data_IF_341620028593
#
_entry.id   IF_341620028593
#
_cell.length_a   1.000
_cell.length_b   1.000
_cell.length_c   1.000
_cell.angle_alpha   90.00
_cell.angle_beta   90.00
_cell.angle_gamma   90.00
#
_symmetry.space_group_name_H-M   'P 1'
#
loop_
_entity.id
_entity.type
_entity.pdbx_description
1 polymer ?
#
# COMPACT_ATOMS: atom_id res chain seq x y z
N UNK A 1 7.97 -16.73 -6.30
CA UNK A 1 7.16 -17.86 -4.79
C UNK A 1 5.83 -17.39 -4.91
N UNK A 2 4.47 -18.12 -4.78
CA UNK A 2 3.64 -17.38 -4.68
C UNK A 2 3.30 -17.18 -2.97
N UNK A 3 2.07 -16.94 -2.47
CA UNK A 3 1.59 -16.67 -0.81
C UNK A 3 1.86 -18.31 -0.41
N UNK A 4 0.93 -18.98 -1.11
CA UNK A 4 0.87 -20.30 0.06
C UNK A 4 2.13 -21.14 -0.22
N UNK A 5 2.80 -21.10 -1.00
CA UNK A 5 4.25 -21.55 -0.89
C UNK A 5 5.24 -20.97 0.37
N UNK A 6 5.22 -19.67 0.21
CA UNK A 6 5.81 -18.55 1.20
C UNK A 6 5.36 -18.93 2.57
N UNK A 7 3.74 -19.27 2.66
CA UNK A 7 3.41 -19.32 3.89
C UNK A 7 3.99 -20.97 4.54
N UNK A 8 3.99 -21.31 3.43
CA UNK A 8 4.25 -22.96 4.19
C UNK A 8 5.68 -23.22 4.35
N UNK A 9 7.03 -22.50 3.59
CA UNK A 9 8.32 -22.33 3.47
C UNK A 9 8.37 -21.49 5.02
N UNK A 10 7.76 -20.51 5.45
CA UNK A 10 8.03 -19.99 6.72
C UNK A 10 7.89 -21.21 7.54
N UNK A 11 6.60 -21.85 7.71
CA UNK A 11 5.90 -22.93 8.34
C UNK A 11 7.51 -23.33 9.13
N UNK A 12 7.91 -24.59 7.78
CA UNK A 12 8.86 -25.33 7.80
C UNK A 12 9.90 -25.07 8.34
N UNK A 13 10.33 -23.34 8.15
CA UNK A 13 12.08 -23.15 8.35
C UNK A 13 12.07 -22.91 9.99
N UNK A 14 10.58 -21.98 10.56
CA UNK A 14 10.10 -22.14 12.13
C UNK A 14 9.85 -23.52 12.86
N UNK A 15 9.64 -24.30 12.14
CA UNK A 15 9.02 -25.71 12.79
C UNK A 15 8.12 -25.58 13.21
N UNK A 16 7.13 -24.74 13.17
CA UNK A 16 6.06 -23.95 13.88
C UNK A 16 4.60 -24.11 13.76
N UNK A 17 3.87 -24.84 13.89
CA UNK A 17 2.65 -24.92 13.15
C UNK A 17 1.32 -24.87 14.05
N UNK A 18 1.27 -24.17 14.97
CA UNK A 18 0.05 -23.27 15.56
C UNK A 18 -0.22 -22.50 15.05
N UNK A 19 -1.51 -22.46 15.66
CA UNK A 19 -2.43 -21.63 15.12
C UNK A 19 -2.41 -20.41 15.68
N UNK A 20 -1.87 -20.03 16.43
CA UNK A 20 -1.43 -18.49 16.93
C UNK A 20 0.04 -17.95 16.04
N UNK A 21 0.59 -18.77 15.44
CA UNK A 21 1.61 -18.27 14.68
C UNK A 21 1.79 -18.57 13.14
N UNK A 22 0.79 -19.27 13.19
CA UNK A 22 0.28 -19.74 11.46
C UNK A 22 -0.99 -18.29 11.22
N UNK A 23 -1.65 -18.08 12.19
CA UNK A 23 -2.58 -16.80 12.10
C UNK A 23 -1.80 -15.69 11.48
N UNK A 24 -0.68 -15.10 12.20
CA UNK A 24 0.83 -13.99 11.84
C UNK A 24 1.82 -14.18 11.00
N UNK A 25 1.23 -15.28 10.08
CA UNK A 25 2.29 -15.33 9.06
C UNK A 25 1.49 -14.17 7.91
N UNK A 26 0.54 -13.50 7.76
CA UNK A 26 0.70 -12.82 6.81
C UNK A 26 1.17 -11.69 7.32
N UNK A 27 1.22 -10.89 8.70
CA UNK A 27 1.41 -9.43 9.42
C UNK A 27 2.73 -9.47 9.04
N UNK A 28 3.68 -10.55 9.52
CA UNK A 28 5.01 -10.92 9.22
C UNK A 28 5.37 -10.69 7.98
N UNK A 29 4.55 -10.88 6.50
CA UNK A 29 5.07 -10.61 5.46
C UNK A 29 5.10 -9.73 4.92
N UNK A 30 3.55 -8.94 5.43
CA UNK A 30 3.02 -7.47 4.85
C UNK A 30 4.48 -6.54 5.71
N UNK A 31 4.74 -6.87 6.81
CA UNK A 31 5.94 -5.87 7.69
C UNK A 31 6.98 -6.28 6.90
N UNK A 32 7.56 -7.93 6.10
CA UNK A 32 8.77 -7.42 5.61
C UNK A 32 8.69 -6.86 4.25
N UNK A 33 7.49 -6.69 3.18
CA UNK A 33 7.22 -5.78 2.33
C UNK A 33 7.49 -4.18 2.46
N UNK A 34 6.46 -4.21 3.24
CA UNK A 34 6.71 -2.60 3.88
C UNK A 34 8.22 -1.99 4.20
N UNK A 35 9.15 -2.59 4.64
CA UNK A 35 10.40 -2.77 5.32
C UNK A 35 11.05 -2.52 3.74
N UNK A 36 10.81 -3.71 2.76
CA UNK A 36 11.73 -3.96 1.21
C UNK A 36 11.16 -2.35 0.49
N UNK A 37 10.30 -2.03 0.37
CA UNK A 37 9.52 -0.77 -0.25
C UNK A 37 9.72 0.20 0.03
N UNK A 38 10.09 0.08 0.89
CA UNK A 38 10.73 1.59 2.02
C UNK A 38 12.00 1.98 1.63
N UNK A 39 12.77 0.69 1.89
CA UNK A 39 13.93 0.62 0.98
C UNK A 39 15.19 0.45 -0.04
N UNK A 40 13.83 0.02 -0.96
CA UNK A 40 14.55 -0.09 -2.20
C UNK A 40 13.40 0.36 -3.64
N UNK A 41 14.12 1.45 -4.32
CA UNK A 41 13.32 2.15 -5.26
C UNK A 41 14.09 1.70 -6.31
N UNK A 42 12.98 0.30 -7.47
CA UNK A 42 13.64 -0.08 -8.84
C UNK A 42 12.74 0.18 -9.52
N UNK A 43 12.99 0.33 -10.94
CA UNK A 43 11.76 0.97 -12.03
C UNK A 43 10.95 0.26 -12.05
N UNK A 44 10.62 -1.49 -11.53
CA UNK A 44 9.36 -1.98 -11.71
C UNK A 44 8.82 -1.66 -10.34
N UNK A 45 8.84 -0.85 -9.94
CA UNK A 45 7.87 0.02 -8.74
C UNK A 45 7.51 1.02 -8.84
N UNK A 46 7.56 1.34 -10.43
CA UNK A 46 6.84 2.86 -10.71
C UNK A 46 5.58 2.63 -11.91
N UNK A 47 4.67 3.63 -11.23
CA UNK A 47 3.69 3.78 -12.17
C UNK A 47 3.49 5.16 -12.73
N UNK A 48 2.41 5.21 -14.10
CA UNK A 48 2.16 6.33 -14.52
C UNK A 48 1.11 6.93 -14.21
N UNK A 49 -0.14 7.90 -14.08
CA UNK A 49 -1.12 8.59 -13.95
C UNK A 49 -0.84 9.90 -14.13
N UNK A 50 -2.53 9.98 -15.07
CA UNK A 50 -2.25 11.39 -15.38
C UNK A 50 -3.63 11.75 -14.75
N UNK A 51 -3.33 13.69 -14.67
CA UNK A 51 -4.77 13.99 -13.39
C UNK A 51 -4.53 15.59 -14.42
N UNK A 52 -5.68 15.99 -13.65
CA UNK A 52 -5.56 18.12 -14.18
C UNK A 52 -5.13 18.61 -12.80
N UNK A 53 -4.40 19.34 -12.88
CA UNK A 53 -4.80 20.86 -12.22
C UNK A 53 -5.65 21.29 -12.33
N UNK A 54 -6.77 22.42 -11.50
CA UNK A 54 -7.72 23.00 -11.49
C UNK A 54 -7.26 24.68 -11.70
N UNK A 55 -7.15 25.34 -12.28
CA UNK A 55 -7.58 26.97 -12.31
C UNK A 55 -7.75 27.44 -10.68
N UNK A 56 -6.59 28.29 -10.18
CA UNK A 56 -6.43 29.19 -9.23
C UNK A 56 -6.72 27.87 -7.82
N UNK A 57 -6.38 26.44 -8.50
CA UNK A 57 -6.10 25.47 -7.11
C UNK A 57 -4.50 25.32 -7.21
N UNK A 58 -3.82 25.47 -6.35
CA UNK A 58 -2.57 25.09 -6.23
C UNK A 58 -1.66 23.84 -5.83
N UNK A 59 -3.01 22.80 -5.58
CA UNK A 59 -2.69 21.29 -4.64
C UNK A 59 -3.38 20.32 -5.68
N UNK A 60 -2.44 19.57 -5.75
CA UNK A 60 -2.65 18.15 -6.47
C UNK A 60 -3.25 17.16 -5.56
N UNK A 61 -3.68 16.23 -5.60
CA UNK A 61 -4.00 14.81 -4.74
C UNK A 61 -3.05 14.02 -4.86
N UNK A 62 -2.07 13.31 -4.32
CA UNK A 62 -1.86 11.81 -4.53
C UNK A 62 -2.19 10.71 -5.03
N UNK A 63 -1.94 9.67 -5.52
CA UNK A 63 -2.77 8.43 -5.61
C UNK A 63 -2.48 7.73 -3.91
N UNK A 64 -3.24 7.00 -3.67
CA UNK A 64 -3.64 5.97 -2.57
C UNK A 64 -2.36 5.12 -2.46
N UNK A 65 -1.60 4.90 -3.41
CA UNK A 65 -0.64 3.81 -3.26
C UNK A 65 0.59 5.09 -3.31
N UNK A 66 0.61 5.98 -3.30
CA UNK A 66 1.81 7.04 -4.03
C UNK A 66 3.13 6.47 -2.50
N UNK A 67 4.40 6.28 -2.86
CA UNK A 67 5.12 6.28 -2.22
C UNK A 67 6.26 8.08 -2.62
N UNK A 68 6.64 7.83 -3.40
CA UNK A 68 7.22 9.20 -3.70
C UNK A 68 7.56 9.97 -5.71
N UNK A 69 7.68 11.03 -5.89
CA UNK A 69 7.61 10.98 -7.05
C UNK A 69 9.13 10.93 -7.78
N UNK A 70 8.76 10.39 -8.97
CA UNK A 70 10.08 9.98 -9.81
C UNK A 70 9.93 11.19 -10.84
N UNK A 71 9.38 11.55 -11.47
CA UNK A 71 8.98 12.94 -12.16
C UNK A 71 7.52 13.30 -12.40
N UNK A 72 7.20 15.00 -12.27
CA UNK A 72 5.95 15.20 -12.84
C UNK A 72 6.07 16.61 -13.79
N UNK A 73 5.52 16.54 -14.58
CA UNK A 73 5.19 17.06 -15.82
C UNK A 73 3.52 17.73 -15.85
N UNK A 74 3.23 19.28 -16.45
CA UNK A 74 2.29 20.21 -17.13
C UNK A 74 2.14 19.79 -18.38
N UNK A 75 1.54 19.29 -18.75
CA UNK A 75 1.30 19.04 -20.33
C UNK A 75 0.41 20.89 -20.91
N UNK A 76 0.90 21.51 -21.40
CA UNK A 76 0.15 22.69 -21.88
C UNK A 76 -0.40 22.60 -23.11
N UNK A 77 -1.62 23.47 -22.90
CA UNK A 77 -2.81 22.96 -24.30
C UNK A 77 -2.30 22.83 -25.55
N UNK A 78 -0.96 23.04 -26.09
CA UNK A 78 -0.18 22.78 -26.92
C UNK A 78 -0.13 21.74 -27.13
N UNK A 79 0.22 20.50 -26.12
CA UNK A 79 0.59 19.72 -26.05
C UNK A 79 2.06 18.99 -25.54
N UNK A 80 2.89 20.15 -25.47
CA UNK A 80 3.56 20.06 -24.78
C UNK A 80 4.20 20.41 -23.77
N UNK A 81 5.10 19.35 -23.04
CA UNK A 81 5.58 19.28 -21.62
C UNK A 81 6.41 19.70 -21.18
N UNK A 82 6.11 20.14 -19.34
CA UNK A 82 6.69 21.17 -19.12
C UNK A 82 7.39 20.10 -17.45
N UNK A 83 8.46 19.66 -17.59
CA UNK A 83 8.84 19.27 -15.96
C UNK A 83 8.88 20.06 -15.09
N UNK A 84 8.59 19.66 -13.88
CA UNK A 84 8.11 20.39 -12.71
C UNK A 84 9.72 20.23 -11.66
N UNK A 85 10.28 21.21 -10.98
CA UNK A 85 11.76 21.10 -10.41
C UNK A 85 10.42 20.73 -8.89
N UNK A 86 11.44 19.79 -8.05
CA UNK A 86 11.04 19.55 -6.89
C UNK A 86 12.14 20.81 -5.95
N UNK A 87 10.81 21.39 -4.96
CA UNK A 87 11.39 22.08 -4.17
C UNK A 87 10.35 22.14 -3.07
N UNK A 88 11.25 23.07 -1.77
CA UNK A 88 10.75 23.32 -0.67
C UNK A 88 9.48 23.93 -0.39
N UNK A 89 8.64 23.56 -0.02
CA UNK A 89 7.07 24.62 0.86
C UNK A 89 7.54 25.89 0.92
N UNK A 90 9.00 26.35 1.84
CA UNK A 90 9.56 27.78 1.94
C UNK A 90 9.90 28.31 0.74
N UNK A 91 10.35 27.72 -0.07
CA UNK A 91 11.05 28.61 -1.47
C UNK A 91 9.65 28.65 -2.04
N UNK A 92 8.92 27.39 -2.21
CA UNK A 92 7.42 28.08 -3.09
C UNK A 92 6.54 29.47 -2.77
N UNK A 93 7.13 29.62 -1.24
CA UNK A 93 6.20 30.69 -0.41
C UNK A 93 6.51 31.97 -0.93
N UNK A 94 8.62 31.64 -0.42
CA UNK A 94 9.16 33.13 -0.93
C UNK A 94 8.90 33.67 -2.23
N UNK A 95 9.00 32.67 -3.18
CA UNK A 95 9.22 33.28 -4.75
C UNK A 95 7.97 33.64 -4.84
N UNK A 96 6.81 32.82 -4.63
CA UNK A 96 5.22 32.99 -4.56
C UNK A 96 4.50 33.90 -3.64
N UNK A 97 4.65 34.88 -3.13
CA UNK A 97 3.82 35.28 -1.85
C UNK A 97 2.59 35.57 -1.79
N UNK A 98 2.24 35.55 -3.26
CA UNK A 98 0.88 35.83 -3.76
C UNK A 98 0.07 35.05 -4.08
N UNK A 99 -1.23 34.25 -3.86
CA UNK A 99 -1.93 33.01 -4.62
C UNK A 99 -2.35 33.75 -5.85
N UNK A 100 -2.07 34.75 -6.01
CA UNK A 100 -2.90 35.81 -7.18
C UNK A 100 -1.96 35.23 -8.35
N UNK A 101 -0.16 35.11 -8.57
CA UNK A 101 0.57 35.18 -9.52
C UNK A 101 0.06 33.86 -9.96
N UNK A 102 -0.41 33.64 -10.80
CA UNK A 102 -0.98 32.44 -11.84
C UNK A 102 -0.10 32.20 -13.21
N UNK A 103 0.20 30.82 -13.17
CA UNK A 103 1.16 30.65 -14.74
C UNK A 103 1.02 29.12 -14.97
N UNK A 104 1.73 28.89 -15.69
CA UNK A 104 2.06 27.47 -15.84
C UNK A 104 2.80 26.84 -15.15
N UNK A 105 2.37 25.59 -13.77
CA UNK A 105 3.41 25.73 -12.85
C UNK A 105 4.55 25.25 -13.20
N UNK A 106 5.60 25.34 -12.52
CA UNK A 106 7.28 24.86 -12.88
C UNK A 106 7.83 24.39 -11.61
N UNK A 107 7.25 24.49 -10.62
CA UNK A 107 7.93 23.80 -9.68
C UNK A 107 6.74 23.15 -8.60
N UNK A 108 7.55 22.04 -8.06
CA UNK A 108 6.26 21.47 -6.64
C UNK A 108 6.85 21.08 -6.01
N UNK A 109 6.40 21.22 -4.48
CA UNK A 109 6.49 20.59 -3.42
C UNK A 109 5.94 19.32 -3.05
N UNK A 110 6.05 18.64 -1.95
CA UNK A 110 5.76 17.45 -1.20
C UNK A 110 4.58 17.81 -0.21
N UNK A 111 3.69 17.97 0.36
CA UNK A 111 2.85 18.34 1.53
C UNK A 111 2.02 17.20 1.53
N UNK A 112 1.10 17.59 3.00
CA UNK A 112 0.61 16.46 3.75
C UNK A 112 -0.66 16.71 3.40
N UNK A 113 -1.87 15.85 3.71
CA UNK A 113 -2.89 15.51 3.22
C UNK A 113 -3.81 17.16 4.08
N UNK A 114 -4.13 17.37 2.71
CA UNK A 114 -5.38 18.47 2.68
C UNK A 114 -7.03 18.37 3.61
N UNK A 115 -7.25 17.09 3.77
CA UNK A 115 -8.45 16.43 4.10
C UNK A 115 -7.82 16.28 5.89
N UNK A 116 -8.29 16.77 6.67
CA UNK A 116 -8.27 15.79 8.14
C UNK A 116 -8.11 14.88 8.58
N UNK A 117 -9.31 14.15 7.58
CA UNK A 117 -9.37 12.42 7.62
C UNK A 117 -9.08 11.29 6.93
N UNK A 118 -8.28 12.02 5.72
CA UNK A 118 -7.31 11.07 4.96
C UNK A 118 -5.71 11.24 5.03
N UNK A 119 -5.63 10.24 4.94
CA UNK A 119 -3.69 10.03 4.72
C UNK A 119 -3.09 9.98 4.16
N UNK A 120 -3.82 10.68 2.99
CA UNK A 120 -3.26 11.03 1.51
C UNK A 120 -2.33 12.66 1.85
N UNK A 121 -0.85 12.26 0.67
CA UNK A 121 -0.03 13.31 0.64
C UNK A 121 -0.50 14.02 -0.97
N UNK A 122 -0.36 15.29 -0.80
CA UNK A 122 -0.75 16.32 -2.06
C UNK A 122 0.38 16.85 -2.58
N UNK A 123 0.91 17.31 -3.89
CA UNK A 123 1.82 18.07 -4.09
C UNK A 123 1.26 19.41 -3.98
N UNK A 124 1.87 20.71 -3.71
CA UNK A 124 1.92 21.87 -3.73
C UNK A 124 2.71 22.20 -4.86
N UNK A 125 1.77 22.88 -6.04
CA UNK A 125 2.66 23.22 -7.34
C UNK A 125 2.58 24.85 -7.61
N UNK A 126 3.35 25.53 -8.13
CA UNK A 126 3.59 26.88 -8.38
C UNK A 126 4.18 27.60 -9.26
N UNK A 127 4.30 28.20 -10.27
CA UNK A 127 2.79 29.26 -9.12
C UNK A 127 1.78 28.59 -9.71
N UNK A 128 0.40 29.19 -9.02
CA UNK A 128 -0.85 28.34 -8.85
C UNK A 128 -1.42 28.86 -10.40
N UNK A 129 -1.71 27.47 -10.95
CA UNK A 129 -2.07 27.35 -12.25
C UNK A 129 -3.26 28.14 -12.51
N UNK A 130 -3.43 29.29 -13.64
CA UNK A 130 -3.86 29.82 -14.54
C UNK A 130 -5.38 29.52 -15.57
N UNK A 131 -5.11 28.05 -16.25
CA UNK A 131 -5.68 27.68 -16.59
C UNK A 131 -5.81 25.80 -16.26
N UNK A 132 -7.17 25.04 -16.34
CA UNK A 132 -6.45 24.05 -16.13
C UNK A 132 -5.86 22.99 -17.45
N UNK A 133 -4.49 22.25 -16.63
CA UNK A 133 -3.60 21.85 -17.43
C UNK A 133 -3.66 19.93 -17.20
N UNK A 134 -2.99 19.39 -18.32
CA UNK A 134 -3.49 18.01 -17.62
C UNK A 134 -1.88 17.80 -16.96
N UNK A 135 -2.00 16.94 -16.25
CA UNK A 135 -0.22 16.59 -15.59
C UNK A 135 -0.38 15.12 -15.86
N UNK A 136 1.06 14.58 -15.69
CA UNK A 136 1.58 13.14 -15.82
C UNK A 136 2.71 13.21 -14.58
N UNK A 137 1.99 12.03 -13.64
CA UNK A 137 2.91 11.72 -12.53
C UNK A 137 3.78 10.69 -12.39
N UNK A 138 4.48 10.37 -12.87
CA UNK A 138 5.37 9.23 -12.54
C UNK A 138 6.35 9.39 -11.19
N UNK A 139 5.93 8.15 -10.58
CA UNK A 139 5.98 7.73 -9.02
C UNK A 139 6.42 6.63 -8.74
N UNK A 140 7.13 6.00 -7.72
CA UNK A 140 7.23 4.99 -6.92
C UNK A 140 6.00 4.76 -6.37
N UNK A 141 5.59 3.58 -6.07
CA UNK A 141 4.25 3.08 -5.38
C UNK A 141 4.53 2.29 -4.25
N UNK A 142 3.45 1.88 -3.29
CA UNK A 142 3.49 0.88 -2.65
C UNK A 142 2.61 -0.40 -3.42
N UNK A 143 3.30 -1.65 -3.96
CA UNK A 143 2.82 -2.82 -4.31
C UNK A 143 1.39 -3.22 -3.50
N UNK A 144 0.55 -4.42 -4.14
CA UNK A 144 -0.52 -4.52 -3.37
C UNK A 144 0.43 -5.92 -2.53
N UNK A 145 0.05 -6.56 -1.58
CA UNK A 145 0.88 -7.51 -0.76
C UNK A 145 0.28 -8.73 -1.37
N UNK A 146 1.57 -9.08 -1.44
CA UNK A 146 1.67 -10.73 -1.76
C UNK A 146 0.35 -11.82 -1.18
N UNK A 147 0.17 -11.24 0.46
CA UNK A 147 -0.85 -11.88 0.81
C UNK A 147 -2.32 -12.41 0.13
N UNK A 148 -2.68 -13.30 -0.26
CA UNK A 148 -3.66 -13.92 -1.14
C UNK A 148 -4.90 -13.41 -0.26
N UNK A 149 -5.74 -13.05 -0.87
CA UNK A 149 -7.19 -12.96 -0.46
C UNK A 149 -7.33 -12.14 0.50
N UNK A 150 -7.16 -10.80 0.83
CA UNK A 150 -7.00 -10.08 2.04
C UNK A 150 -8.68 -9.27 1.66
N UNK A 151 -9.71 -9.44 2.81
CA UNK A 151 -10.82 -8.83 2.19
C UNK A 151 -10.94 -6.98 2.37
N UNK A 152 -10.75 -6.81 1.14
CA UNK A 152 -10.44 -5.11 0.72
C UNK A 152 -12.38 -4.33 0.62
N UNK A 153 -13.50 -4.84 0.53
CA UNK A 153 -14.70 -4.90 0.69
C UNK A 153 -15.47 -5.73 1.12
N UNK A 154 -16.81 -5.20 1.82
CA UNK A 154 -17.90 -6.16 2.52
C UNK A 154 -18.97 -5.38 2.37
N UNK A 155 -20.23 -6.11 2.90
CA UNK A 155 -21.79 -6.05 2.40
C UNK A 155 -22.10 -6.70 4.21
N UNK A 156 -23.09 -6.04 4.95
CA UNK A 156 -24.01 -6.77 5.72
C UNK A 156 -24.69 -6.86 4.79
N UNK A 157 -25.29 -8.41 4.64
CA UNK A 157 -26.13 -9.27 4.02
C UNK A 157 -27.26 -9.23 4.80
N UNK A 158 -26.91 -9.90 6.09
CA UNK A 158 -28.31 -9.70 7.51
C UNK A 158 -27.78 -9.07 8.50
N UNK A 159 -28.34 -8.50 9.09
CA UNK A 159 -27.90 -7.27 10.66
C UNK A 159 -28.43 -8.56 11.69
N UNK A 160 -29.15 -9.75 11.30
CA UNK A 160 -29.34 -10.94 12.47
C UNK A 160 -30.49 -10.22 13.55
N UNK A 161 -30.73 -11.26 14.64
CA UNK A 161 -31.32 -10.09 15.49
C UNK A 161 -31.60 -10.59 16.97
N UNK A 162 -31.44 -9.74 17.97
CA UNK A 162 -31.69 -10.66 19.44
C UNK A 162 -30.37 -10.01 20.15
N UNK A 163 -29.46 -9.67 19.39
CA UNK A 163 -28.19 -9.24 20.10
C UNK A 163 -28.08 -7.87 21.13
N UNK A 164 -27.21 -7.83 21.76
CA UNK A 164 -26.91 -7.03 23.12
C UNK A 164 -26.64 -5.65 22.00
N UNK A 165 -27.27 -4.25 22.29
CA UNK A 165 -26.77 -3.06 21.69
C UNK A 165 -25.49 -3.04 22.24
N UNK A 166 -24.63 -2.36 21.82
CA UNK A 166 -23.26 -1.78 21.91
C UNK A 166 -21.72 -1.82 20.92
N UNK A 167 -20.89 -1.65 21.36
CA UNK A 167 -19.87 -1.83 20.62
C UNK A 167 -19.12 -3.16 20.98
N UNK A 168 -18.46 -3.40 20.26
CA UNK A 168 -17.78 -4.81 20.47
C UNK A 168 -16.34 -4.86 19.91
N UNK A 169 -14.99 -5.40 20.16
CA UNK A 169 -14.04 -4.89 19.48
C UNK A 169 -13.15 -6.29 19.20
N UNK A 170 -12.59 -6.53 18.16
CA UNK A 170 -11.88 -7.88 17.58
C UNK A 170 -12.45 -8.67 17.74
N UNK A 171 -13.69 -9.24 17.27
CA UNK A 171 -14.60 -9.73 17.08
C UNK A 171 -14.26 -10.80 16.02
N UNK A 172 -13.94 -12.17 16.36
CA UNK A 172 -13.36 -13.27 15.08
C UNK A 172 -14.52 -13.37 14.06
N UNK A 173 -14.56 -13.29 13.14
CA UNK A 173 -15.33 -13.73 12.12
C UNK A 173 -15.38 -15.01 11.47
N UNK A 174 -16.51 -15.60 11.80
CA UNK A 174 -16.33 -17.38 11.23
C UNK A 174 -16.45 -17.54 9.70
N UNK A 175 -17.09 -18.89 9.15
CA UNK A 175 -17.04 -19.41 7.75
C UNK A 175 -16.74 -18.82 6.80
N UNK A 176 -17.12 -18.87 5.33
CA UNK A 176 -15.84 -18.31 4.39
C UNK A 176 -14.96 -19.34 4.16
N UNK A 177 -14.03 -19.46 3.35
CA UNK A 177 -13.10 -19.95 2.27
C UNK A 177 -11.90 -19.27 2.97
N UNK A 178 -11.46 -18.26 3.83
CA UNK A 178 -10.53 -17.58 4.44
C UNK A 178 -10.14 -17.73 5.76
N UNK A 179 -9.64 -17.31 6.71
CA UNK A 179 -9.11 -17.63 8.00
C UNK A 179 -8.46 -16.04 8.69
N UNK A 180 -8.76 -16.38 9.89
CA UNK A 180 -8.46 -14.91 10.71
C UNK A 180 -8.97 -13.17 10.45
N UNK A 181 -10.12 -13.41 9.75
CA UNK A 181 -10.86 -12.47 9.76
C UNK A 181 -11.62 -11.91 11.14
N UNK A 182 -11.00 -10.43 11.93
CA UNK A 182 -11.70 -9.74 12.95
C UNK A 182 -12.63 -8.50 12.66
N UNK A 183 -12.99 -8.30 13.34
CA UNK A 183 -14.01 -6.61 13.34
C UNK A 183 -14.33 -6.13 14.76
N UNK A 184 -14.61 -4.61 14.47
CA UNK A 184 -15.23 -4.20 15.93
C UNK A 184 -16.44 -4.06 14.51
N UNK A 185 -17.62 -4.67 16.08
CA UNK A 185 -18.90 -4.55 15.05
C UNK A 185 -19.68 -3.66 16.23
N UNK A 186 -20.69 -2.92 15.75
CA UNK A 186 -21.89 -2.00 16.07
C UNK A 186 -23.09 -2.57 16.34
N UNK A 187 -23.76 -2.66 17.22
CA UNK A 187 -25.01 -3.21 17.32
C UNK A 187 -25.90 -2.30 17.81
N UNK A 188 -27.05 -1.86 17.61
CA UNK A 188 -28.15 -0.79 17.46
C UNK A 188 -29.53 -1.44 17.35
N UNK A 189 -30.25 -1.94 18.61
CA UNK A 189 -31.77 -2.39 18.51
C UNK A 189 -31.81 -3.40 18.10
N UNK A 190 -30.71 -4.41 18.62
CA UNK A 190 -30.68 -5.67 18.31
C UNK A 190 -30.38 -6.15 17.31
N UNK A 191 -29.80 -5.67 16.46
CA UNK A 191 -28.90 -5.68 15.05
C UNK A 191 -27.60 -5.07 14.72
N UNK A 192 -26.94 -6.07 13.91
CA UNK A 192 -25.51 -5.27 13.60
C UNK A 192 -25.72 -4.31 12.54
N UNK A 193 -25.62 -3.16 12.97
CA UNK A 193 -25.07 -1.71 12.20
C UNK A 193 -24.02 -1.81 10.98
N UNK A 194 -23.22 -1.77 11.91
CA UNK A 194 -21.64 -1.51 11.28
C UNK A 194 -20.88 -2.73 11.73
N UNK A 195 -19.87 -3.17 10.73
CA UNK A 195 -18.65 -3.85 10.90
C UNK A 195 -17.75 -2.90 10.63
N UNK A 196 -16.16 -3.22 11.14
CA UNK A 196 -14.83 -2.19 10.64
C UNK A 196 -14.12 -2.92 10.97
N UNK A 197 -13.24 -3.80 9.84
CA UNK A 197 -11.95 -4.86 10.05
C UNK A 197 -10.90 -4.34 10.56
N UNK A 198 -10.62 -5.14 12.02
CA UNK A 198 -9.50 -5.25 12.06
C UNK A 198 -8.23 -5.78 11.70
N UNK A 199 -8.19 -6.94 11.32
CA UNK A 199 -8.06 -7.84 10.80
C UNK A 199 -8.70 -8.52 9.52
N UNK A 200 -7.88 -8.04 8.35
CA UNK A 200 -8.72 -8.05 7.01
C UNK A 200 -8.78 -9.88 7.03
N UNK A 201 -7.74 -11.10 7.27
CA UNK A 201 -7.47 -12.19 7.12
C UNK A 201 -7.16 -12.18 5.79
N UNK A 202 -7.18 -13.84 5.26
CA UNK A 202 -6.54 -14.39 4.52
C UNK A 202 -7.27 -15.08 4.05
N UNK A 203 -7.18 -15.87 2.15
CA UNK A 203 -7.56 -16.97 1.68
C UNK A 203 -9.43 -16.40 1.85
N UNK A 204 -9.49 -15.30 1.24
CA UNK A 204 -11.00 -15.20 1.13
C UNK A 204 -10.99 -15.08 -0.31
N UNK A 205 -12.52 -15.74 -0.59
CA UNK A 205 -12.75 -15.01 -2.02
C UNK A 205 -14.09 -14.02 -2.15
N UNK A 206 -14.30 -13.54 -2.98
CA UNK A 206 -15.14 -13.02 -3.56
C UNK A 206 -16.68 -13.59 -3.35
N UNK A 207 -17.92 -13.46 -2.63
CA UNK A 207 -18.41 -13.86 -2.18
C UNK A 207 -18.89 -15.12 -1.29
N UNK A 208 -17.64 -15.08 -0.47
CA UNK A 208 -17.78 -15.66 0.85
C UNK A 208 -18.74 -14.92 1.68
N UNK A 209 -19.44 -15.56 2.60
CA UNK A 209 -20.13 -15.60 4.19
C UNK A 209 -19.92 -15.83 5.08
N UNK A 210 -19.49 -14.62 5.62
CA UNK A 210 -18.88 -14.69 7.16
C UNK A 210 -19.98 -14.09 7.86
N UNK A 211 -19.94 -15.10 9.36
CA UNK A 211 -20.62 -15.33 10.22
C UNK A 211 -19.81 -14.50 11.83
N UNK A 212 -20.63 -14.61 12.74
CA UNK A 212 -19.84 -14.38 13.82
C UNK A 212 -20.30 -15.78 14.82
N UNK A 213 -19.23 -16.05 15.91
CA UNK A 213 -19.55 -17.51 16.61
C UNK A 213 -20.56 -16.78 17.57
N UNK A 214 -21.29 -18.09 18.05
CA UNK A 214 -22.64 -17.70 18.64
C UNK A 214 -22.06 -17.39 20.30
N UNK A 215 -23.42 -15.91 20.52
CA UNK A 215 -22.38 -15.17 22.23
C UNK A 215 -21.54 -14.40 22.12
N UNK A 216 -20.72 -14.17 20.67
CA UNK A 216 -20.13 -12.90 20.81
C UNK A 216 -20.28 -11.78 20.73
N UNK A 217 -21.82 -11.19 20.82
CA UNK A 217 -22.31 -10.35 20.43
C UNK A 217 -23.38 -10.26 21.80
N UNK A 218 -23.44 -10.93 22.23
CA UNK A 218 -24.21 -11.30 23.47
C UNK A 218 -25.48 -12.39 23.24
N UNK A 219 -25.64 -13.20 24.63
CA UNK A 219 -26.33 -14.65 24.54
C UNK A 219 -27.29 -15.37 23.60
N UNK A 220 -28.10 -14.31 23.03
CA UNK A 220 -29.06 -14.99 22.46
C UNK A 220 -29.11 -14.17 20.82
N UNK A 221 -28.45 -13.28 20.59
CA UNK A 221 -28.35 -13.28 19.08
C UNK A 221 -27.96 -14.44 18.21
N UNK A 222 -28.82 -14.00 17.26
CA UNK A 222 -28.33 -14.50 16.21
C UNK A 222 -28.65 -13.98 14.46
N UNK A 223 -28.08 -15.00 13.19
CA UNK A 223 -28.64 -14.90 11.88
C UNK A 223 -28.00 -13.57 11.26
N UNK A 224 -26.49 -12.97 11.90
CA UNK A 224 -25.90 -12.02 11.26
C UNK A 224 -25.04 -12.63 10.00
N UNK A 225 -25.28 -11.67 9.13
CA UNK A 225 -24.17 -12.57 7.82
C UNK A 225 -23.51 -11.13 7.22
N UNK A 226 -22.09 -11.35 6.54
CA UNK A 226 -21.24 -10.51 6.19
C UNK A 226 -20.89 -10.77 4.54
N UNK A 227 -21.24 -10.18 3.84
CA UNK A 227 -20.87 -10.80 1.82
C UNK A 227 -19.84 -10.45 1.88
N UNK A 228 -18.39 -11.47 1.15
CA UNK A 228 -17.13 -10.51 1.11
C UNK A 228 -17.79 -9.92 -0.40
N UNK A 229 -17.41 -8.44 -0.62
CA UNK A 229 -17.47 -8.17 -2.27
C UNK A 229 -16.40 -7.59 -2.82
N UNK A 230 -15.13 -7.52 -2.25
CA UNK A 230 -13.93 -7.82 -2.87
C UNK A 230 -12.93 -8.05 -2.30
N UNK A 231 -11.53 -8.60 -2.55
CA UNK A 231 -10.39 -9.12 -2.31
C UNK A 231 -9.26 -8.52 -2.64
N UNK A 232 -8.13 -8.29 -2.14
CA UNK A 232 -6.59 -7.92 -2.72
C UNK A 232 -6.18 -9.08 -3.22
N UNK A 233 -5.45 -9.10 -3.94
CA UNK A 233 -4.28 -10.44 -4.79
C UNK A 233 -5.26 -11.48 -4.80
N UNK A 234 -5.84 -11.53 -5.80
CA UNK A 234 -6.43 -12.93 -6.04
C UNK A 234 -5.38 -14.26 -6.25
N UNK A 235 -4.42 -13.44 -7.00
CA UNK A 235 -3.56 -14.65 -7.38
C UNK A 235 -2.37 -14.91 -6.36
N UNK A 236 -2.36 -14.30 -5.52
CA UNK A 236 -1.12 -14.55 -4.36
C UNK A 236 0.20 -14.62 -4.69
N UNK A 237 0.70 -13.90 -6.14
CA UNK A 237 1.73 -13.22 -6.57
C UNK A 237 2.06 -11.64 -6.74
N UNK A 238 2.93 -11.55 -7.09
CA UNK A 238 3.86 -10.15 -6.98
C UNK A 238 5.17 -9.97 -7.74
N UNK A 239 5.48 -9.27 -8.65
CA UNK A 239 6.78 -8.78 -8.57
C UNK A 239 7.64 -9.69 -7.93
N UNK A 240 7.33 -8.75 -6.53
CA UNK A 240 8.94 -9.40 -5.51
C UNK A 240 8.95 -10.73 -5.46
N UNK A 241 7.49 -11.39 -5.72
CA UNK A 241 7.51 -13.14 -5.24
C UNK A 241 7.59 -13.66 -6.45
N UNK A 242 7.68 -13.60 -7.06
CA UNK A 242 8.36 -14.70 -8.82
C UNK A 242 9.75 -14.36 -9.12
N UNK A 243 9.74 -12.92 -9.14
CA UNK A 243 11.33 -12.90 -9.59
C UNK A 243 12.32 -12.49 -8.28
N UNK A 244 12.30 -12.02 -7.02
CA UNK A 244 13.39 -12.17 -5.80
C UNK A 244 12.64 -12.58 -4.48
N UNK A 245 12.40 -13.45 -4.50
CA UNK A 245 11.79 -14.19 -3.01
C UNK A 245 12.27 -13.67 -1.75
N UNK A 246 13.72 -14.76 -2.05
CA UNK A 246 14.67 -14.72 -0.78
C UNK A 246 14.64 -13.86 -0.10
N UNK A 247 14.32 -12.15 -0.41
CA UNK A 247 14.27 -10.96 0.69
C UNK A 247 12.76 -10.88 1.26
N UNK A 248 11.77 -11.41 0.65
CA UNK A 248 10.41 -11.24 1.30
C UNK A 248 10.73 -12.94 2.37
N UNK A 249 11.09 -14.14 2.11
CA UNK A 249 11.45 -15.37 2.93
C UNK A 249 12.02 -14.44 4.36
N UNK A 250 13.49 -14.07 4.09
CA UNK A 250 14.71 -13.99 5.44
C UNK A 250 13.57 -12.47 6.09
N UNK A 251 13.11 -11.83 5.19
CA UNK A 251 12.58 -10.11 5.93
C UNK A 251 11.38 -11.10 6.64
N UNK A 252 10.18 -11.92 6.00
CA UNK A 252 9.85 -12.67 7.04
C UNK A 252 9.53 -13.28 8.49
N UNK A 253 10.86 -13.77 8.32
CA UNK A 253 11.53 -15.05 8.62
C UNK A 253 12.19 -14.46 9.84
N UNK A 254 12.35 -13.20 9.86
CA UNK A 254 13.08 -12.12 11.07
C UNK A 254 11.91 -12.20 11.53
N UNK A 255 10.92 -11.72 11.37
CA UNK A 255 9.79 -10.84 12.04
C UNK A 255 8.90 -12.50 12.65
N UNK A 256 9.14 -13.63 12.41
CA UNK A 256 8.34 -14.70 12.90
C UNK A 256 9.36 -14.85 14.19
N UNK A 257 10.89 -14.91 13.97
CA UNK A 257 11.38 -15.01 15.01
C UNK A 257 11.50 -13.97 16.11
N UNK A 258 11.34 -13.08 16.09
CA UNK A 258 11.11 -12.32 17.01
C UNK A 258 9.52 -12.27 17.59
N UNK A 259 8.59 -12.70 17.12
CA UNK A 259 7.62 -12.95 17.45
C UNK A 259 7.67 -14.53 18.36
N UNK A 260 8.11 -15.45 18.15
CA UNK A 260 8.66 -16.32 18.71
C UNK A 260 9.48 -16.35 19.96
N UNK A 261 10.11 -15.31 19.83
CA UNK A 261 11.08 -14.95 21.42
C UNK A 261 12.31 -15.67 21.11
N UNK A 262 12.50 -16.18 19.33
CA UNK A 262 13.87 -16.52 19.42
C UNK A 262 15.23 -16.09 19.82
N UNK A 263 15.97 -17.06 19.56
CA UNK A 263 17.64 -16.54 20.58
C UNK A 263 17.55 -15.55 19.68
N UNK A 264 18.77 -14.64 20.45
CA UNK A 264 19.35 -13.34 19.57
C UNK A 264 19.96 -13.29 18.47
N UNK A 265 20.62 -14.79 18.43
CA UNK A 265 21.38 -15.22 17.47
C UNK A 265 21.04 -15.77 15.84
N UNK A 266 20.05 -16.33 16.37
CA UNK A 266 18.86 -16.84 15.26
C UNK A 266 17.99 -15.08 14.62
N UNK A 267 17.62 -14.36 15.44
CA UNK A 267 17.21 -13.06 14.67
C UNK A 267 18.37 -12.39 14.19
N UNK A 268 19.75 -12.08 14.45
CA UNK A 268 20.92 -11.59 14.11
C UNK A 268 21.23 -12.78 12.69
N UNK A 269 21.07 -14.16 13.13
CA UNK A 269 21.08 -14.37 11.46
C UNK A 269 20.14 -13.97 10.16
N UNK A 270 18.97 -14.27 10.33
CA UNK A 270 18.02 -13.93 9.73
C UNK A 270 17.92 -12.65 9.07
N UNK A 271 18.52 -11.30 10.21
CA UNK A 271 18.58 -10.08 9.94
C UNK A 271 19.83 -10.00 9.18
N UNK A 272 21.22 -10.46 9.13
CA UNK A 272 22.01 -10.98 7.88
C UNK A 272 21.95 -11.09 6.67
N UNK A 273 20.79 -11.96 6.68
CA UNK A 273 20.11 -13.29 5.41
C UNK A 273 19.64 -12.23 4.66
N UNK A 274 18.33 -11.68 5.49
CA UNK A 274 17.42 -10.49 5.01
C UNK A 274 18.43 -8.84 4.21
N UNK A 275 19.67 -8.71 4.95
CA UNK A 275 20.23 -7.69 4.87
C UNK A 275 21.51 -7.54 3.49
N UNK A 276 21.72 -9.09 2.90
CA UNK A 276 22.60 -9.46 1.72
C UNK A 276 21.26 -9.80 0.80
N UNK A 277 20.26 -10.38 1.06
CA UNK A 277 19.00 -10.61 -0.25
C UNK A 277 18.55 -9.13 -0.51
N UNK A 278 18.66 -7.97 0.33
CA UNK A 278 17.95 -6.35 -0.20
C UNK A 278 19.39 -6.34 -0.59
N UNK A 279 20.76 -5.99 -0.42
CA UNK A 279 21.64 -5.34 -1.14
C UNK A 279 21.54 -6.18 -2.58
N UNK A 280 21.59 -6.78 -2.75
CA UNK A 280 21.11 -7.90 -4.28
C UNK A 280 20.36 -7.42 -5.21
N UNK A 281 19.09 -7.30 -4.46
CA UNK A 281 17.66 -6.70 -4.75
C UNK A 281 18.14 -4.82 -5.37
N UNK A 282 18.92 -4.39 -4.64
CA UNK A 282 19.68 -2.95 -5.21
C UNK A 282 20.84 -2.77 -6.15
N UNK A 283 21.23 -4.31 -6.17
CA UNK A 283 21.89 -4.20 -7.24
C UNK A 283 21.41 -4.37 -9.14
N UNK A 284 20.45 -5.27 -8.49
CA UNK A 284 19.44 -5.60 -9.44
C UNK A 284 18.71 -4.15 -10.18
N UNK A 285 17.94 -3.36 -9.30
CA UNK A 285 17.77 -2.72 -9.31
C UNK A 285 18.43 -1.32 -9.77
N UNK A 286 19.84 -1.26 -9.74
CA UNK A 286 20.46 -0.11 -10.49
C UNK A 286 21.09 -0.74 -11.13
N UNK A 287 21.34 -2.58 -11.85
CA UNK A 287 21.23 -2.72 -13.38
C UNK A 287 19.84 -2.33 -14.29
N UNK A 288 19.01 -2.44 -13.69
CA UNK A 288 18.12 -2.07 -14.44
C UNK A 288 18.30 -0.73 -15.01
N UNK A 289 18.68 0.28 -14.25
CA UNK A 289 18.52 1.67 -14.35
C UNK A 289 19.83 1.98 -15.55
N UNK A 290 20.74 1.11 -15.17
CA UNK A 290 22.08 1.47 -15.89
C UNK A 290 22.18 1.34 -17.35
N UNK A 291 21.15 0.77 -18.44
CA UNK A 291 20.85 0.72 -19.63
C UNK A 291 20.55 1.50 -19.90
N UNK A 292 20.47 2.73 -19.46
CA UNK A 292 20.13 4.50 -19.79
C UNK A 292 21.97 5.37 -19.98
N UNK A 293 22.63 4.93 -18.83
CA UNK A 293 23.40 5.56 -18.61
C UNK A 293 24.84 5.55 -19.46
N UNK A 294 24.72 4.69 -20.56
CA UNK A 294 25.66 4.27 -21.72
C UNK A 294 25.30 5.01 -22.69
N UNK A 295 23.85 5.95 -23.06
CA UNK A 295 23.51 6.48 -23.77
C UNK A 295 23.44 7.84 -23.51
N UNK A 296 24.09 8.46 -22.34
CA UNK A 296 24.32 9.72 -21.78
C UNK A 296 25.83 10.35 -22.38
N UNK A 297 26.30 9.79 -22.74
CA UNK A 297 27.61 10.28 -23.45
C UNK A 297 27.47 10.34 -25.17
N UNK A 298 25.98 10.59 -25.18
CA UNK A 298 25.92 11.53 -26.66
C UNK A 298 25.52 12.56 -26.43
N UNK A 299 26.57 13.28 -26.80
CA UNK A 299 26.59 15.31 -26.54
C UNK A 299 25.21 15.32 -27.30
N UNK A 300 24.16 16.00 -26.17
CA UNK A 300 22.91 16.75 -26.42
C UNK A 300 23.24 17.95 -27.88
N UNK A 301 22.90 17.37 -29.05
CA UNK A 301 22.87 18.50 -29.85
C UNK A 301 21.97 20.07 -29.20
N UNK A 302 22.60 21.14 -29.43
CA UNK A 302 21.84 22.24 -28.65
C UNK A 302 20.71 21.92 -29.72
N UNK A 303 18.96 21.82 -29.58
CA UNK A 303 18.12 22.52 -30.21
C UNK A 303 18.51 23.68 -31.17
N UNK A 304 18.65 23.56 -32.21
CA UNK A 304 18.52 24.92 -33.43
C UNK A 304 17.17 24.77 -33.11
N UNK A 305 16.61 26.06 -32.96
CA UNK A 305 15.06 27.10 -33.13
C UNK A 305 15.39 27.00 -34.78
N UNK A 306 14.19 26.19 -35.64
CA UNK A 306 13.52 26.37 -36.57
C UNK A 306 12.10 27.67 -36.07
#
# INVERSE_FOLDING_TARGET
MNYLALRQTIQDYAENTENMFVANIPTFIQQAESRIYNSVQIPVLRKNVTGNVTVANPYLSCPDDFLSVYSLAAVSTAGIYSYLIDKDVSFIREAYPSPTATSLPKYYAIFGSQLSYKNELSLLVAPTPDASYSVELHYYYYPVTIVQGVISGSSITSGGAGYTSGVYYDVPLSDGNGFYAAANIIVTGGIVTSVSFVNNGSLYAVGDVLSIYTGALGPIGSGFTLTVTSISNASGTTWLGDNYDPVLLYGAMREAMIFMKGEADMVGYYEQKYQEALGQLKRLGDGLERGDSYRNNQTKLPYSSL
#
